data_IF_498083296663
#
_entry.id   IF_498083296663
#
_cell.length_a   1.000
_cell.length_b   1.000
_cell.length_c   1.000
_cell.angle_alpha   90.00
_cell.angle_beta   90.00
_cell.angle_gamma   90.00
#
_symmetry.space_group_name_H-M   'P 1'
#
loop_
_entity.id
_entity.type
_entity.pdbx_description
1 polymer ?
#
# COMPACT_ATOMS: atom_id res chain seq x y z
N UNK A 1 4.70 -13.99 -25.81
CA UNK A 1 4.99 -13.24 -24.42
C UNK A 1 5.22 -14.48 -23.03
N UNK A 2 5.96 -14.99 -22.21
CA UNK A 2 5.53 -16.30 -21.33
C UNK A 2 4.65 -15.12 -20.34
N UNK A 3 3.50 -16.05 -19.94
CA UNK A 3 2.59 -15.34 -18.34
C UNK A 3 3.02 -15.99 -17.61
N UNK A 4 4.01 -15.01 -16.70
CA UNK A 4 4.44 -15.35 -15.44
C UNK A 4 2.96 -15.45 -14.37
N UNK A 5 2.70 -16.69 -14.01
CA UNK A 5 1.59 -17.09 -13.23
C UNK A 5 2.40 -17.12 -11.93
N UNK A 6 2.20 -15.96 -11.18
CA UNK A 6 3.02 -16.13 -9.64
C UNK A 6 1.54 -16.93 -8.90
N UNK A 7 1.82 -18.37 -8.19
CA UNK A 7 1.57 -19.26 -7.46
C UNK A 7 1.27 -19.52 -5.91
N UNK A 8 2.11 -17.74 -5.82
CA UNK A 8 2.22 -17.79 -4.14
C UNK A 8 0.85 -16.98 -3.59
N UNK A 9 0.76 -17.47 -2.05
CA UNK A 9 -0.63 -16.67 -1.27
C UNK A 9 0.16 -15.72 -0.92
N UNK A 10 -0.64 -14.08 -1.33
CA UNK A 10 0.06 -13.11 -0.85
C UNK A 10 -0.80 -12.21 -0.08
N UNK A 11 -1.02 -11.55 1.02
CA UNK A 11 -1.57 -10.66 1.57
C UNK A 11 -1.95 -9.28 1.03
N UNK A 12 -3.37 -9.51 0.90
CA UNK A 12 -3.73 -7.98 0.21
C UNK A 12 -4.45 -7.17 1.20
N UNK A 13 -4.78 -5.88 1.65
CA UNK A 13 -5.64 -4.96 1.94
C UNK A 13 -5.51 -3.91 1.39
N UNK A 14 -7.10 -3.54 0.85
CA UNK A 14 -7.44 -2.09 0.32
C UNK A 14 -7.65 -1.05 1.13
N UNK A 15 -6.66 0.05 0.48
CA UNK A 15 -6.36 1.31 1.19
C UNK A 15 -7.47 2.03 1.47
N UNK A 16 -8.13 2.15 2.81
CA UNK A 16 -9.15 3.64 3.06
C UNK A 16 -8.81 4.31 4.02
N UNK A 17 -8.60 5.73 3.48
CA UNK A 17 -7.79 6.71 4.29
C UNK A 17 -8.94 7.00 5.67
N UNK A 18 -10.64 6.62 5.96
CA UNK A 18 -11.23 6.83 6.90
C UNK A 18 -10.75 5.20 7.59
N UNK A 19 -10.89 4.31 7.16
CA UNK A 19 -10.33 3.29 7.90
C UNK A 19 -8.96 3.10 8.65
N UNK A 20 -7.60 4.02 7.97
CA UNK A 20 -6.52 4.39 8.24
C UNK A 20 -6.50 4.98 9.54
N UNK A 21 -6.99 5.95 9.77
CA UNK A 21 -7.33 6.76 10.72
C UNK A 21 -8.22 6.30 11.71
N UNK A 22 -8.98 5.04 11.95
CA UNK A 22 -9.38 4.00 13.07
C UNK A 22 -8.52 3.26 13.01
N UNK A 23 -7.79 2.24 12.20
CA UNK A 23 -7.46 1.50 12.76
C UNK A 23 -5.93 1.33 11.82
N UNK A 24 -4.89 1.79 12.61
CA UNK A 24 -3.55 1.99 11.62
C UNK A 24 -2.92 0.96 11.38
N UNK A 25 -3.08 -0.64 12.59
CA UNK A 25 -2.03 -1.35 12.63
C UNK A 25 -2.70 -2.53 11.40
N UNK A 26 -4.12 -2.17 10.97
CA UNK A 26 -4.46 -2.80 10.40
C UNK A 26 -3.77 -3.15 8.40
N UNK A 27 -2.71 -1.16 8.28
CA UNK A 27 -2.45 -1.30 6.80
C UNK A 27 -1.10 -1.38 6.88
N UNK A 28 -0.24 -2.12 6.07
CA UNK A 28 0.93 -2.74 5.98
C UNK A 28 2.37 -1.54 5.83
N UNK A 29 2.88 -1.28 6.62
CA UNK A 29 4.04 0.10 6.17
C UNK A 29 3.67 1.20 5.87
N UNK A 30 2.15 1.71 5.68
CA UNK A 30 1.61 2.39 5.34
C UNK A 30 1.89 4.15 6.56
N UNK A 31 2.86 4.99 5.66
CA UNK A 31 3.12 6.35 6.63
C UNK A 31 2.25 7.36 6.01
N UNK A 32 2.05 8.26 7.33
CA UNK A 32 1.59 9.85 6.54
C UNK A 32 2.42 10.58 6.92
N UNK A 33 2.55 11.47 5.75
CA UNK A 33 3.40 12.54 5.16
C UNK A 33 3.30 14.13 6.46
N UNK A 34 1.31 14.08 6.63
CA UNK A 34 1.07 14.85 7.78
C UNK A 34 1.82 14.44 9.62
N UNK A 35 2.33 13.73 9.86
CA UNK A 35 3.44 13.40 10.34
C UNK A 35 4.52 14.31 10.49
N UNK A 36 5.46 14.25 9.68
CA UNK A 36 6.29 15.31 9.36
C UNK A 36 6.44 16.73 9.17
N UNK A 37 5.27 17.02 8.37
CA UNK A 37 4.58 18.88 8.08
C UNK A 37 4.00 19.02 7.84
N UNK A 38 3.20 20.08 8.23
CA UNK A 38 1.76 20.34 8.62
C UNK A 38 1.45 20.79 6.75
N UNK A 39 2.23 20.97 6.07
CA UNK A 39 1.87 21.12 5.07
C UNK A 39 1.07 20.13 4.63
N UNK A 40 1.32 18.91 4.91
CA UNK A 40 0.10 17.93 4.35
C UNK A 40 -1.40 17.74 5.29
N UNK A 41 -1.53 18.41 6.24
CA UNK A 41 -2.42 18.27 6.98
C UNK A 41 -3.93 18.06 6.49
N UNK A 42 -3.92 19.06 5.47
CA UNK A 42 -5.44 19.20 5.09
C UNK A 42 -5.32 18.73 3.48
N UNK A 43 -4.13 18.09 2.94
CA UNK A 43 -4.06 16.64 1.82
C UNK A 43 -4.88 15.35 2.29
N UNK A 44 -5.17 14.87 1.36
CA UNK A 44 -5.73 13.03 0.87
C UNK A 44 -5.14 12.30 0.37
N UNK A 45 -5.17 11.23 0.59
CA UNK A 45 -4.74 10.19 -0.17
C UNK A 45 -4.82 10.04 -1.70
N UNK A 46 -5.53 11.30 -2.63
CA UNK A 46 -5.83 11.12 -3.56
C UNK A 46 -4.59 12.81 -3.97
N UNK A 47 -4.18 13.32 -3.13
CA UNK A 47 -2.78 14.16 -3.20
C UNK A 47 -1.86 13.42 -2.86
N UNK A 48 -1.47 12.44 -2.77
CA UNK A 48 -0.38 11.90 -2.38
C UNK A 48 -0.09 11.68 -0.70
N UNK A 49 -0.63 12.13 0.04
CA UNK A 49 -0.19 12.06 1.67
C UNK A 49 0.33 10.94 1.85
N UNK A 50 -0.13 9.64 1.95
CA UNK A 50 0.57 8.61 1.85
C UNK A 50 1.04 7.59 1.41
N UNK A 51 1.77 7.20 1.93
CA UNK A 51 3.19 6.29 0.73
C UNK A 51 3.61 4.91 1.92
N UNK A 52 3.94 4.42 1.28
CA UNK A 52 4.92 2.95 1.51
C UNK A 52 6.37 3.09 1.25
N UNK A 53 7.27 3.27 2.12
CA UNK A 53 8.61 3.05 1.92
C UNK A 53 9.36 1.30 0.88
N UNK A 54 10.04 1.62 -0.04
CA UNK A 54 10.57 0.91 -0.78
C UNK A 54 11.46 -0.17 -0.16
N UNK A 55 12.37 0.42 0.35
CA UNK A 55 13.27 0.01 1.53
C UNK A 55 12.80 -0.05 2.86
N UNK A 56 13.05 -1.00 3.52
CA UNK A 56 12.70 -1.72 5.21
C UNK A 56 13.49 -1.00 5.71
N UNK A 57 13.17 -0.20 6.70
CA UNK A 57 13.83 0.35 8.30
C UNK A 57 14.46 1.84 7.43
N UNK A 58 14.77 2.17 6.74
CA UNK A 58 15.56 3.19 6.12
C UNK A 58 14.16 4.32 6.88
N UNK A 59 14.60 5.42 7.38
CA UNK A 59 13.71 6.71 7.43
C UNK A 59 14.02 7.39 6.41
N UNK A 60 15.05 7.60 5.99
CA UNK A 60 15.25 7.75 4.80
C UNK A 60 15.49 7.58 3.20
N UNK A 61 14.25 6.93 3.19
CA UNK A 61 13.96 5.62 2.23
C UNK A 61 13.97 6.66 0.77
N UNK A 62 15.16 7.21 -0.13
CA UNK A 62 14.87 7.83 -0.89
C UNK A 62 14.18 7.74 -2.04
N UNK A 63 13.22 6.31 -2.45
CA UNK A 63 12.61 6.00 -3.23
C UNK A 63 10.78 5.86 -2.23
N UNK A 64 9.64 5.73 -2.37
CA UNK A 64 8.47 5.60 -1.41
C UNK A 64 7.76 5.36 -3.16
N UNK A 65 6.46 4.42 -2.71
CA UNK A 65 5.45 4.33 -3.76
C UNK A 65 4.17 4.96 -2.88
N UNK A 66 3.69 6.13 -3.62
CA UNK A 66 2.15 6.69 -3.10
C UNK A 66 1.25 5.82 -3.42
N UNK A 67 0.64 5.84 -2.01
CA UNK A 67 -0.71 4.70 -1.47
C UNK A 67 -1.81 5.77 -1.92
N UNK A 68 -3.03 5.51 -3.10
CA UNK A 68 -4.27 6.38 -3.30
C UNK A 68 -5.39 5.74 -2.38
N UNK A 69 -6.26 5.89 -2.54
CA UNK A 69 -7.75 5.85 -1.70
C UNK A 69 -8.31 4.42 -2.56
N UNK A 70 -9.06 3.69 -2.15
CA UNK A 70 -9.03 2.04 -2.98
C UNK A 70 -7.67 0.97 -3.56
N UNK A 71 -6.43 1.34 -3.55
CA UNK A 71 -5.46 0.55 -3.74
C UNK A 71 -5.01 -0.38 -3.10
N UNK A 72 -4.18 -1.27 -3.12
CA UNK A 72 -4.64 -2.84 -2.88
C UNK A 72 -2.90 -2.77 -2.27
N UNK A 73 -2.85 -3.15 -0.76
CA UNK A 73 -1.75 -2.76 -0.26
C UNK A 73 -1.38 -4.65 -0.35
N UNK A 74 0.12 -4.75 -0.52
CA UNK A 74 0.21 -6.64 -0.93
C UNK A 74 1.50 -6.99 -0.25
N UNK A 75 1.21 -7.58 0.73
CA UNK A 75 2.65 -8.35 1.34
C UNK A 75 3.21 -9.87 0.62
N UNK A 76 4.28 -10.10 0.10
CA UNK A 76 4.52 -11.30 -0.40
C UNK A 76 5.04 -12.27 0.98
N UNK A 77 5.13 -13.17 0.72
CA UNK A 77 5.56 -14.21 1.71
C UNK A 77 7.55 -13.09 2.26
N UNK A 78 7.87 -13.47 1.34
CA UNK A 78 9.44 -12.44 1.34
C UNK A 78 9.38 -11.41 2.49
N UNK A 79 8.27 -10.85 2.59
CA UNK A 79 8.04 -9.42 3.27
C UNK A 79 7.77 -8.22 2.86
N UNK A 80 8.46 -8.22 1.28
CA UNK A 80 8.31 -7.30 0.42
C UNK A 80 6.57 -6.57 0.73
N UNK A 81 6.49 -5.15 0.58
CA UNK A 81 4.97 -4.05 0.54
C UNK A 81 5.26 -3.97 -0.35
N UNK A 82 4.23 -3.82 -1.67
CA UNK A 82 4.01 -3.19 -2.61
C UNK A 82 3.01 -2.62 -2.92
N UNK A 83 2.33 -1.37 -3.86
CA UNK A 83 1.09 -1.06 -4.07
C UNK A 83 0.47 -1.34 -5.03
N UNK A 84 -0.76 -2.02 -5.89
CA UNK A 84 -1.76 -1.85 -7.08
C UNK A 84 -2.90 -1.15 -7.12
N UNK A 85 -3.29 -0.29 -8.06
CA UNK A 85 -4.49 -0.03 -7.90
C UNK A 85 -5.15 -1.06 -8.39
N UNK A 86 -6.68 -0.52 -7.67
CA UNK A 86 -7.85 -1.87 -7.58
C UNK A 86 -7.88 -2.71 -8.99
N UNK A 87 -8.07 -1.86 -9.84
CA UNK A 87 -8.35 -2.38 -11.58
C UNK A 87 -7.15 -3.52 -11.68
N UNK A 88 -5.94 -3.15 -11.30
CA UNK A 88 -5.04 -3.73 -11.79
C UNK A 88 -4.88 -5.17 -11.11
N UNK A 89 -5.62 -4.80 -9.84
CA UNK A 89 -5.35 -5.89 -8.37
C UNK A 89 -6.75 -7.21 -9.16
N UNK A 90 -7.85 -6.43 -9.01
CA UNK A 90 -8.75 -7.20 -9.37
C UNK A 90 -8.50 -7.98 -10.94
N UNK A 91 -7.97 -7.74 -11.83
CA UNK A 91 -7.56 -8.33 -13.26
C UNK A 91 -6.51 -9.59 -12.95
N UNK A 92 -5.70 -9.36 -12.46
CA UNK A 92 -4.81 -10.27 -11.67
C UNK A 92 -4.60 -11.09 -10.72
N UNK A 93 -5.37 -10.95 -9.67
CA UNK A 93 -5.68 -11.79 -8.41
C UNK A 93 -6.81 -12.33 -8.21
N UNK A 94 -6.92 -13.23 -7.71
CA UNK A 94 -8.16 -14.18 -7.41
C UNK A 94 -8.42 -14.46 -5.60
N UNK A 95 -9.35 -13.51 -5.34
CA UNK A 95 -9.63 -13.47 -3.53
C UNK A 95 -9.50 -15.40 -3.24
N UNK A 96 -9.14 -15.74 -2.71
CA UNK A 96 -9.03 -17.05 -2.06
C UNK A 96 -9.34 -16.70 -0.42
N UNK A 97 -11.14 -16.96 -0.29
CA UNK A 97 -11.33 -17.30 0.95
C UNK A 97 -10.82 -18.82 1.18
N UNK A 98 -10.25 -18.70 2.62
CA UNK A 98 -9.70 -19.77 3.58
C UNK A 98 -10.85 -20.08 4.79
#
# INVERSE_FOLDING_TARGET
MPCYKRTTNIDAVQFFEKEYHKNKEKYLEVRDRATFSELWANKTASDGRYYIPTEKNTFFATEYVLVYEGDYIMQEESGNVYTLPSDVFERNFKLVNE
#
